data_IF_190758730406
#
_entry.id   IF_190758730406
#
_cell.length_a   1.000
_cell.length_b   1.000
_cell.length_c   1.000
_cell.angle_alpha   90.00
_cell.angle_beta   90.00
_cell.angle_gamma   90.00
#
_symmetry.space_group_name_H-M   'P 1'
#
loop_
_entity.id
_entity.type
_entity.pdbx_description
1 polymer ?
#
# COMPACT_ATOMS: atom_id res chain seq x y z
N UNK A 1 -6.20 -27.20 17.81
CA UNK A 1 -6.24 -26.33 18.01
C UNK A 1 -5.45 -25.33 16.51
N UNK A 2 -6.14 -24.65 15.51
CA UNK A 2 -5.19 -23.99 14.60
C UNK A 2 -4.42 -23.31 15.31
N UNK A 3 -3.29 -23.69 14.13
CA UNK A 3 -2.01 -22.70 14.44
C UNK A 3 -1.97 -21.70 13.90
N UNK A 4 -2.06 -20.22 14.40
CA UNK A 4 -1.85 -18.99 13.44
C UNK A 4 -0.62 -18.42 13.86
N UNK A 5 0.04 -17.15 12.95
CA UNK A 5 1.18 -17.06 13.10
C UNK A 5 0.65 -15.46 13.30
N UNK A 6 0.51 -14.26 13.60
CA UNK A 6 0.24 -13.48 13.72
C UNK A 6 1.22 -12.23 13.38
N UNK A 7 1.39 -11.25 12.54
CA UNK A 7 2.75 -10.56 12.33
C UNK A 7 2.65 -9.39 13.27
N UNK A 8 3.48 -9.05 14.07
CA UNK A 8 3.09 -8.47 14.96
C UNK A 8 4.61 -6.91 15.29
N UNK A 9 3.60 -5.95 14.74
CA UNK A 9 4.57 -4.55 15.01
C UNK A 9 4.95 -3.97 15.88
N UNK A 10 4.35 -4.21 17.03
CA UNK A 10 4.50 -3.60 18.33
C UNK A 10 3.52 -2.42 18.29
N UNK A 11 2.81 -2.41 17.32
CA UNK A 11 1.32 -1.40 16.97
C UNK A 11 -0.06 -1.92 17.82
N UNK A 12 -1.41 -0.95 18.14
CA UNK A 12 -1.47 -1.54 18.79
C UNK A 12 -2.81 -2.39 18.20
N UNK A 13 -2.67 -2.31 16.30
CA UNK A 13 -3.87 -3.53 16.22
C UNK A 13 -3.45 -4.68 16.15
N UNK A 14 -2.02 -5.01 15.89
CA UNK A 14 -1.62 -6.25 15.86
C UNK A 14 -1.63 -6.39 16.80
N UNK A 15 -1.37 -6.02 18.19
CA UNK A 15 -1.78 -6.19 19.41
C UNK A 15 -2.78 -6.65 20.10
N UNK A 16 -3.82 -5.75 19.57
CA UNK A 16 -5.47 -6.38 19.83
C UNK A 16 -5.74 -7.51 18.96
N UNK A 17 -5.29 -7.52 17.78
CA UNK A 17 -5.49 -8.66 16.92
C UNK A 17 -4.89 -10.50 17.89
N UNK A 18 -3.65 -10.01 18.72
CA UNK A 18 -3.61 -10.89 19.15
C UNK A 18 -4.47 -11.97 20.52
N UNK A 19 -5.47 -10.72 21.05
CA UNK A 19 -5.97 -10.90 22.25
C UNK A 19 -6.95 -11.60 21.42
N UNK A 20 -7.94 -10.91 20.58
CA UNK A 20 -8.92 -11.68 19.83
C UNK A 20 -9.01 -12.94 19.03
N UNK A 21 -7.76 -12.92 18.31
CA UNK A 21 -7.24 -14.95 17.83
C UNK A 21 -7.18 -15.77 19.24
N UNK A 22 -6.64 -15.70 20.11
CA UNK A 22 -6.41 -16.31 21.81
C UNK A 22 -8.18 -16.45 21.79
N UNK A 23 -9.35 -15.12 22.11
CA UNK A 23 -10.38 -15.41 22.86
C UNK A 23 -11.16 -16.66 21.63
N UNK A 24 -10.99 -16.35 20.16
CA UNK A 24 -11.60 -16.93 19.26
C UNK A 24 -10.89 -18.71 19.08
N UNK A 25 -10.08 -19.02 20.47
CA UNK A 25 -9.57 -20.21 20.62
C UNK A 25 -8.54 -20.70 19.55
N UNK A 26 -7.70 -19.91 18.88
CA UNK A 26 -6.85 -20.80 17.97
C UNK A 26 -5.53 -20.55 19.25
N UNK A 27 -4.22 -21.34 18.62
CA UNK A 27 -3.25 -21.45 19.16
C UNK A 27 -1.95 -20.05 18.00
N UNK A 28 -1.67 -18.82 18.88
CA UNK A 28 -0.91 -17.84 18.03
C UNK A 28 0.23 -17.78 18.63
N UNK A 29 1.02 -17.75 17.63
CA UNK A 29 2.34 -17.47 18.38
C UNK A 29 2.72 -15.71 17.22
N UNK A 30 3.31 -15.14 18.01
CA UNK A 30 4.21 -14.01 16.85
C UNK A 30 4.68 -14.05 16.52
N UNK A 31 4.85 -13.13 15.09
CA UNK A 31 5.80 -13.02 13.89
C UNK A 31 6.17 -11.76 14.18
N UNK A 32 7.69 -11.16 14.67
CA UNK A 32 7.83 -9.87 13.91
C UNK A 32 9.19 -10.23 12.63
N UNK A 33 9.04 -8.68 11.71
CA UNK A 33 9.74 -8.81 10.63
C UNK A 33 10.94 -7.63 10.63
N UNK A 34 12.01 -8.20 11.00
CA UNK A 34 13.12 -7.19 10.44
C UNK A 34 13.03 -6.68 9.32
N UNK A 35 12.80 -5.57 8.79
CA UNK A 35 12.90 -4.91 7.26
C UNK A 35 13.57 -4.03 7.12
N UNK A 36 14.03 -3.54 7.66
CA UNK A 36 14.86 -2.08 7.36
C UNK A 36 16.52 -2.26 7.84
N UNK A 37 17.04 -3.76 8.44
CA UNK A 37 18.38 -3.84 8.27
C UNK A 37 19.39 -3.24 7.02
N UNK A 38 20.58 -3.02 7.47
CA UNK A 38 21.37 -2.73 6.41
C UNK A 38 21.15 -1.34 5.43
N UNK A 39 19.63 -0.95 5.59
CA UNK A 39 19.24 -0.15 4.68
C UNK A 39 20.14 1.74 5.35
N UNK A 40 20.05 2.63 4.55
CA UNK A 40 20.73 3.55 4.84
C UNK A 40 19.83 5.03 5.35
N UNK A 41 19.52 4.21 6.81
CA UNK A 41 18.37 5.11 7.73
C UNK A 41 18.80 6.29 7.60
N UNK A 42 18.66 7.54 8.73
CA UNK A 42 18.56 8.85 8.88
C UNK A 42 20.13 8.26 10.37
N UNK A 43 20.81 8.76 10.72
CA UNK A 43 21.61 8.52 11.99
C UNK A 43 21.40 8.51 12.84
N UNK A 44 20.01 9.46 13.25
CA UNK A 44 19.11 9.46 14.65
C UNK A 44 18.12 8.11 14.84
N UNK A 45 18.14 7.22 13.58
CA UNK A 45 17.08 6.05 13.35
C UNK A 45 17.84 5.05 13.57
N UNK A 46 16.79 4.38 14.68
CA UNK A 46 17.16 2.67 14.42
C UNK A 46 16.51 2.01 14.03
N UNK A 47 16.59 0.92 13.84
CA UNK A 47 15.88 0.07 12.36
C UNK A 47 14.67 -0.50 13.87
N UNK A 48 13.14 -0.98 13.84
CA UNK A 48 12.44 -1.19 14.88
C UNK A 48 13.32 -3.17 15.20
N UNK A 49 13.79 -3.22 16.68
CA UNK A 49 14.53 -4.10 17.91
C UNK A 49 12.77 -4.83 17.70
N UNK A 50 11.81 -5.04 17.37
CA UNK A 50 10.36 -5.32 18.00
C UNK A 50 10.29 -5.81 19.37
N UNK A 51 10.84 -4.75 20.26
CA UNK A 51 11.22 -5.09 21.65
C UNK A 51 9.63 -4.40 21.99
N UNK A 52 8.68 -3.88 21.82
CA UNK A 52 7.59 -3.43 21.70
C UNK A 52 6.38 -4.70 21.47
N UNK A 53 6.61 -5.14 20.15
CA UNK A 53 6.19 -6.82 20.13
C UNK A 53 6.44 -7.84 20.74
N UNK A 54 7.55 -7.74 20.87
CA UNK A 54 8.21 -8.76 22.38
C UNK A 54 7.27 -9.10 23.80
N UNK A 55 7.12 -7.28 23.86
CA UNK A 55 7.04 -7.48 25.84
C UNK A 55 5.13 -7.53 25.57
N UNK A 56 4.90 -7.35 23.93
CA UNK A 56 3.32 -7.46 24.71
C UNK A 56 2.75 -9.17 23.98
N UNK A 57 3.83 -9.82 23.53
CA UNK A 57 3.80 -11.72 23.43
C UNK A 57 4.27 -12.02 24.38
N UNK A 58 4.86 -11.18 25.18
CA UNK A 58 5.46 -12.04 26.79
C UNK A 58 4.39 -11.67 27.66
N UNK A 59 3.35 -10.76 27.81
CA UNK A 59 2.58 -10.10 28.28
C UNK A 59 1.40 -11.17 28.18
N UNK A 60 0.83 -12.03 26.80
CA UNK A 60 0.20 -12.45 26.30
C UNK A 60 0.54 -14.10 26.48
N UNK A 61 1.60 -14.76 26.59
CA UNK A 61 2.14 -15.74 26.70
C UNK A 61 2.05 -16.59 25.46
N UNK A 62 2.56 -15.42 24.67
CA UNK A 62 2.67 -16.33 22.88
C UNK A 62 3.88 -16.33 23.02
N UNK A 63 4.50 -18.01 22.24
CA UNK A 63 5.92 -17.83 21.45
C UNK A 63 5.91 -16.93 20.30
N UNK A 64 7.17 -16.38 20.20
CA UNK A 64 7.67 -15.13 19.46
C UNK A 64 8.66 -15.57 18.41
N UNK A 65 8.93 -15.21 17.55
CA UNK A 65 9.95 -15.01 16.57
C UNK A 65 10.09 -13.99 16.17
N UNK A 66 11.45 -13.93 15.66
CA UNK A 66 12.19 -12.76 15.32
C UNK A 66 12.34 -13.32 14.06
N UNK A 67 12.13 -12.91 12.47
CA UNK A 67 12.42 -12.44 11.11
C UNK A 67 13.74 -11.75 10.46
N UNK A 68 14.46 -11.83 10.48
CA UNK A 68 14.98 -11.02 9.35
C UNK A 68 15.01 -11.00 7.50
N UNK A 69 13.90 -10.51 7.19
CA UNK A 69 13.76 -10.18 5.78
C UNK A 69 13.79 -9.12 5.02
N UNK A 70 14.81 -8.52 5.67
CA UNK A 70 15.54 -7.48 4.64
C UNK A 70 15.91 -7.23 3.48
N UNK A 71 16.78 -8.64 3.32
CA UNK A 71 17.10 -8.95 1.76
C UNK A 71 16.07 -8.74 0.91
N UNK A 72 15.29 -9.44 1.31
CA UNK A 72 14.05 -9.73 0.35
C UNK A 72 13.12 -8.14 0.04
N UNK A 73 13.02 -7.36 1.61
CA UNK A 73 12.41 -6.53 1.52
C UNK A 73 13.12 -5.32 0.38
N UNK A 74 14.46 -5.55 0.38
CA UNK A 74 15.33 -4.22 -0.19
C UNK A 74 15.20 -4.46 -1.88
N UNK A 75 15.60 -5.92 -2.49
CA UNK A 75 15.06 -6.40 -3.21
C UNK A 75 13.81 -6.17 -3.95
N UNK A 76 12.59 -6.60 -3.44
CA UNK A 76 11.27 -6.88 -4.07
C UNK A 76 10.70 -5.36 -3.89
N UNK A 77 11.04 -4.83 -2.36
CA UNK A 77 10.23 -3.06 -2.18
C UNK A 77 10.88 -2.12 -2.59
N UNK A 78 11.74 -1.83 -1.50
CA UNK A 78 13.15 -0.81 -2.12
C UNK A 78 13.30 -0.86 -3.57
N UNK A 79 13.92 -2.16 -4.06
CA UNK A 79 14.61 -1.24 -5.75
C UNK A 79 13.40 -1.12 -6.50
N UNK A 80 12.21 -1.50 -5.88
CA UNK A 80 10.56 -1.71 -6.96
C UNK A 80 10.74 0.12 -6.79
N UNK A 81 10.50 0.68 -5.45
CA UNK A 81 10.35 1.89 -5.37
C UNK A 81 11.13 3.15 -5.86
N UNK A 82 12.55 2.63 -5.91
CA UNK A 82 13.92 3.71 -6.93
C UNK A 82 13.21 3.51 -7.99
N UNK A 83 13.15 2.45 -8.37
CA UNK A 83 12.85 2.06 -10.41
C UNK A 83 11.83 3.26 -10.72
N UNK A 84 10.60 2.98 -10.16
CA UNK A 84 9.53 3.90 -10.20
C UNK A 84 9.62 4.96 -10.33
N UNK A 85 10.28 5.39 -8.92
CA UNK A 85 10.84 6.90 -9.45
C UNK A 85 11.74 7.77 -10.38
N UNK A 86 12.84 6.80 -10.70
CA UNK A 86 13.46 6.82 -11.81
C UNK A 86 12.99 7.22 -12.87
N UNK A 87 12.35 5.92 -13.12
CA UNK A 87 10.99 5.88 -14.59
C UNK A 87 9.87 7.13 -14.46
N UNK A 88 10.21 8.12 -13.91
CA UNK A 88 9.22 9.01 -13.53
C UNK A 88 7.63 9.12 -13.01
N UNK A 89 7.48 7.63 -12.82
CA UNK A 89 6.21 7.30 -12.11
C UNK A 89 6.06 7.42 -10.48
N UNK A 90 4.79 7.02 -9.75
CA UNK A 90 5.04 7.16 -8.61
C UNK A 90 4.41 5.50 -7.73
N UNK A 91 4.80 5.52 -7.17
CA UNK A 91 4.45 3.98 -6.54
C UNK A 91 3.93 3.71 -5.51
N UNK A 92 3.35 2.91 -4.85
CA UNK A 92 2.82 2.39 -3.82
C UNK A 92 3.26 1.09 -3.44
N UNK A 93 4.32 1.46 -2.52
CA UNK A 93 5.18 -0.11 -2.35
C UNK A 93 4.49 -0.84 -1.13
N UNK A 94 3.78 -0.07 -0.07
CA UNK A 94 2.96 -1.21 0.77
C UNK A 94 1.99 -2.22 -0.09
N UNK A 95 1.13 -1.54 -1.29
CA UNK A 95 0.55 -3.24 -2.18
C UNK A 95 1.92 -4.11 -2.24
N UNK A 96 2.54 -3.73 -2.39
CA UNK A 96 3.83 -4.74 -2.94
C UNK A 96 4.90 -5.69 -2.19
N UNK A 97 4.75 -4.61 -0.93
CA UNK A 97 5.27 -4.89 0.57
C UNK A 97 3.91 -6.24 1.34
N UNK A 98 2.54 -5.74 1.05
CA UNK A 98 1.58 -6.86 1.54
C UNK A 98 1.74 -8.22 0.53
N UNK A 99 1.58 -8.29 -0.75
CA UNK A 99 1.32 -9.01 -1.69
C UNK A 99 3.07 -9.83 -1.35
N UNK A 100 4.15 -9.42 -1.33
CA UNK A 100 5.66 -10.19 -1.30
C UNK A 100 6.67 -10.45 -0.03
N UNK A 101 6.40 -9.52 0.90
CA UNK A 101 6.80 -9.84 1.88
C UNK A 101 5.79 -10.49 3.14
N UNK A 102 4.64 -9.68 3.66
CA UNK A 102 4.01 -10.10 4.53
C UNK A 102 2.88 -11.18 4.15
N UNK A 103 2.20 -11.53 3.01
CA UNK A 103 2.16 -12.41 2.60
C UNK A 103 2.35 -13.37 1.43
N UNK A 104 3.48 -13.13 1.47
CA UNK A 104 4.55 -14.09 0.80
C UNK A 104 5.69 -14.31 1.87
N UNK A 105 6.63 -13.73 1.58
CA UNK A 105 8.03 -14.41 2.43
C UNK A 105 8.07 -14.81 3.32
N UNK A 106 6.90 -13.77 4.57
CA UNK A 106 6.57 -13.68 5.97
C UNK A 106 5.72 -15.43 6.23
N UNK A 107 4.67 -15.77 5.14
CA UNK A 107 3.71 -16.86 5.06
C UNK A 107 5.15 -17.91 4.57
N UNK A 108 5.64 -18.07 3.78
CA UNK A 108 6.57 -19.34 3.61
C UNK A 108 7.48 -19.85 4.68
N UNK A 109 7.73 -18.91 5.68
CA UNK A 109 8.38 -19.00 6.75
C UNK A 109 7.28 -19.47 7.89
N UNK A 110 6.53 -18.36 8.11
CA UNK A 110 5.36 -19.14 8.94
C UNK A 110 4.72 -21.05 8.69
N UNK A 111 4.30 -21.06 7.67
CA UNK A 111 4.61 -22.63 7.16
C UNK A 111 5.43 -23.80 7.43
N UNK A 112 6.93 -23.01 7.26
CA UNK A 112 7.52 -24.27 8.00
C UNK A 112 7.75 -24.29 9.49
N UNK A 113 7.13 -23.42 9.99
CA UNK A 113 6.77 -23.17 11.79
C UNK A 113 5.48 -24.14 11.80
N UNK A 114 4.97 -24.50 10.83
CA UNK A 114 3.82 -25.38 11.44
C UNK A 114 2.21 -24.59 11.55
N UNK A 115 2.79 -23.10 10.76
CA UNK A 115 1.21 -22.50 10.19
C UNK A 115 0.41 -22.83 9.89
N UNK A 116 -0.95 -22.89 10.05
CA UNK A 116 -2.49 -23.43 9.03
C UNK A 116 -2.56 -21.81 8.87
N UNK A 117 -2.55 -20.70 9.26
CA UNK A 117 -3.31 -19.34 8.77
C UNK A 117 -2.05 -18.38 9.04
N UNK A 118 -1.91 -17.45 8.18
CA UNK A 118 -1.12 -16.41 8.46
C UNK A 118 -2.37 -15.22 9.60
N UNK A 119 -2.43 -14.13 10.35
CA UNK A 119 -2.85 -13.23 10.65
C UNK A 119 -2.19 -12.04 10.86
N UNK A 120 -3.06 -10.86 10.43
CA UNK A 120 -2.09 -9.36 10.48
C UNK A 120 -3.17 -8.25 11.47
N UNK A 121 -3.13 -7.35 11.82
CA UNK A 121 -4.03 -6.27 12.23
C UNK A 121 -4.40 -5.20 11.31
N UNK A 122 -4.45 -5.65 9.97
CA UNK A 122 -5.45 -5.11 8.83
C UNK A 122 -6.70 -4.94 9.06
N UNK A 123 -7.32 -3.84 9.14
CA UNK A 123 -8.53 -3.43 8.96
C UNK A 123 -9.17 -3.83 7.36
N UNK A 124 -9.25 -5.21 7.25
CA UNK A 124 -10.18 -5.74 6.06
C UNK A 124 -11.06 -6.74 6.42
N UNK A 125 -12.13 -7.35 5.41
CA UNK A 125 -12.61 -8.64 5.75
C UNK A 125 -12.33 -9.75 4.68
N UNK A 126 -12.36 -10.66 5.00
CA UNK A 126 -12.07 -12.12 3.80
C UNK A 126 -13.76 -12.91 4.17
N UNK A 127 -14.35 -13.12 3.27
CA UNK A 127 -15.52 -14.19 2.91
C UNK A 127 -15.41 -15.03 2.02
N UNK A 128 -15.52 -16.30 2.17
CA UNK A 128 -15.60 -17.71 0.84
C UNK A 128 -17.09 -17.27 0.19
N UNK A 129 -16.97 -16.70 -1.18
CA UNK A 129 -18.50 -17.01 -1.77
C UNK A 129 -18.86 -18.51 -2.26
N UNK A 130 -19.91 -19.13 -1.78
CA UNK A 130 -20.83 -19.96 -2.10
C UNK A 130 -21.13 -20.69 -2.77
N UNK A 131 -21.39 -19.62 -4.00
CA UNK A 131 -21.65 -20.31 -5.21
C UNK A 131 -20.13 -20.34 -6.52
N UNK A 132 -19.32 -19.79 -6.33
CA UNK A 132 -17.96 -20.08 -6.66
C UNK A 132 -16.99 -20.72 -5.89
N UNK A 133 -16.49 -20.37 -5.04
CA UNK A 133 -15.71 -20.99 -3.77
C UNK A 133 -14.60 -20.06 -3.71
N UNK A 134 -15.10 -18.86 -4.21
CA UNK A 134 -13.44 -17.95 -4.27
C UNK A 134 -13.45 -17.12 -2.85
N UNK A 135 -12.19 -16.43 -2.57
CA UNK A 135 -12.00 -16.19 -1.23
C UNK A 135 -12.29 -14.44 -1.40
N UNK A 136 -13.11 -13.44 -1.09
CA UNK A 136 -13.60 -12.70 -1.33
C UNK A 136 -13.02 -11.53 0.03
N UNK A 137 -11.94 -10.75 -0.71
CA UNK A 137 -10.99 -9.55 -0.02
C UNK A 137 -12.80 -8.30 -0.23
N UNK A 138 -13.06 -7.80 1.00
CA UNK A 138 -13.93 -6.95 1.58
C UNK A 138 -13.39 -5.96 2.30
N UNK A 139 -14.15 -4.35 2.28
CA UNK A 139 -13.95 -3.28 3.19
C UNK A 139 -14.27 -4.12 4.77
N UNK A 140 -13.66 -3.18 5.51
CA UNK A 140 -13.54 -2.87 6.88
C UNK A 140 -14.65 -2.62 7.29
N UNK A 141 -15.08 -2.73 8.31
CA UNK A 141 -16.42 -2.41 9.09
C UNK A 141 -16.09 -0.74 9.03
N UNK A 142 -15.01 0.05 9.38
CA UNK A 142 -14.17 1.01 10.18
C UNK A 142 -13.88 1.77 8.69
N UNK A 143 -14.52 2.16 7.76
CA UNK A 143 -14.45 2.74 6.84
C UNK A 143 -13.27 4.30 6.58
N UNK A 144 -12.83 4.51 7.64
CA UNK A 144 -11.88 5.53 7.71
C UNK A 144 -10.36 4.86 8.16
N UNK A 145 -10.34 3.29 8.39
CA UNK A 145 -9.27 2.55 8.47
C UNK A 145 -9.21 1.65 7.35
N UNK A 146 -9.95 1.43 6.25
CA UNK A 146 -10.42 0.50 5.51
C UNK A 146 -8.94 0.22 5.20
N UNK A 147 -8.84 -0.76 4.85
CA UNK A 147 -7.32 -1.04 4.19
C UNK A 147 -7.33 -2.12 2.79
N UNK A 148 -8.03 -2.49 2.65
CA UNK A 148 -8.27 -3.33 1.51
C UNK A 148 -8.16 -3.19 0.04
N UNK A 149 -7.62 -1.55 -0.27
CA UNK A 149 -6.84 -0.91 -1.38
C UNK A 149 -5.48 -1.68 -0.84
N UNK A 150 -5.18 -1.49 -0.28
CA UNK A 150 -3.42 -2.41 0.05
C UNK A 150 -2.92 -4.01 -0.27
N UNK A 151 -4.38 -4.31 0.04
CA UNK A 151 -4.52 -5.97 0.11
C UNK A 151 -5.21 -6.23 -1.36
N UNK A 152 -5.32 -5.22 -2.29
CA UNK A 152 -5.90 -5.55 -3.84
C UNK A 152 -5.02 -6.78 -4.83
N UNK A 153 -3.91 -6.73 -4.44
CA UNK A 153 -3.02 -7.87 -4.92
C UNK A 153 -2.53 -9.31 -4.68
N UNK A 154 -3.52 -9.71 -3.33
CA UNK A 154 -3.53 -10.79 -2.73
C UNK A 154 -4.07 -11.99 -3.53
N UNK A 155 -3.53 -13.04 -3.90
CA UNK A 155 -3.92 -13.97 -4.91
C UNK A 155 -5.06 -14.49 -3.63
N UNK A 156 -5.94 -15.72 -4.89
CA UNK A 156 -6.69 -16.64 -3.99
C UNK A 156 -6.01 -17.33 -3.29
N UNK A 157 -4.71 -17.98 -3.29
CA UNK A 157 -3.87 -18.55 -2.25
C UNK A 157 -3.42 -18.24 -1.08
N UNK A 158 -3.43 -16.62 -1.15
CA UNK A 158 -2.87 -15.99 0.29
C UNK A 158 -4.34 -15.99 0.67
N UNK A 159 -5.17 -15.51 0.37
CA UNK A 159 -6.83 -14.89 0.77
C UNK A 159 -7.21 -16.08 1.83
N UNK A 160 -7.33 -17.26 1.13
CA UNK A 160 -7.36 -18.84 1.82
C UNK A 160 -6.65 -18.67 3.07
N UNK A 161 -5.61 -18.71 3.51
CA UNK A 161 -4.75 -18.80 4.42
C UNK A 161 -4.88 -17.65 5.29
N UNK A 162 -5.21 -16.57 5.09
CA UNK A 162 -5.09 -15.37 5.97
C UNK A 162 -6.56 -14.97 6.76
N UNK A 163 -6.28 -14.34 7.73
CA UNK A 163 -7.17 -13.65 8.82
C UNK A 163 -6.61 -12.37 9.31
N UNK A 164 -8.17 -11.66 8.92
CA UNK A 164 -8.15 -10.51 9.58
C UNK A 164 -8.89 -10.11 10.81
N UNK A 165 -8.29 -10.26 11.98
CA UNK A 165 -9.37 -10.30 13.02
C UNK A 165 -10.09 -9.21 13.06
N UNK A 166 -9.53 -7.78 12.82
CA UNK A 166 -10.11 -6.50 13.12
C UNK A 166 -11.10 -6.23 12.36
N UNK A 167 -11.34 -6.84 10.85
CA UNK A 167 -12.25 -6.68 10.03
C UNK A 167 -13.74 -6.06 10.62
N UNK A 168 -14.41 -6.40 11.28
CA UNK A 168 -15.41 -6.12 12.14
C UNK A 168 -15.45 -5.27 12.72
N UNK A 169 -14.55 -4.37 13.18
CA UNK A 169 -14.02 -3.57 14.65
C UNK A 169 -14.16 -2.14 13.83
N UNK A 170 -14.78 -1.14 14.60
CA UNK A 170 -14.08 0.10 14.74
C UNK A 170 -12.87 0.33 15.61
N UNK A 171 -12.13 1.51 15.04
CA UNK A 171 -11.15 1.88 15.92
C UNK A 171 -10.83 2.35 17.44
N UNK A 172 -11.85 2.62 17.61
CA UNK A 172 -12.46 3.22 18.94
C UNK A 172 -12.41 1.53 19.76
N UNK A 173 -13.28 0.33 19.15
CA UNK A 173 -13.26 -0.80 20.02
C UNK A 173 -12.49 -1.53 20.10
N UNK A 174 -11.45 -1.24 19.07
CA UNK A 174 -9.81 -1.90 19.16
C UNK A 174 -8.65 -1.16 20.09
N UNK A 175 -9.11 0.17 20.28
CA UNK A 175 -8.11 0.61 21.74
C UNK A 175 -8.86 0.31 22.75
N UNK A 176 -10.01 0.22 22.97
CA UNK A 176 -10.81 -0.05 23.95
C UNK A 176 -10.43 -1.60 24.72
N UNK A 177 -10.12 -2.41 23.77
CA UNK A 177 -10.30 -3.82 24.18
C UNK A 177 -8.64 -4.02 24.44
N UNK A 178 -7.57 -3.29 23.55
CA UNK A 178 -6.11 -2.97 23.83
C UNK A 178 -6.21 -2.65 25.23
N UNK A 179 -6.98 -1.71 25.73
CA UNK A 179 -6.61 -1.08 27.23
C UNK A 179 -7.48 -1.79 28.46
N UNK A 180 -8.77 -2.77 28.48
CA UNK A 180 -9.29 -3.90 29.04
C UNK A 180 -8.17 -4.63 28.96
N UNK A 181 -7.35 -5.58 28.22
CA UNK A 181 -6.18 -6.45 28.58
C UNK A 181 -4.92 -5.69 28.73
N UNK A 182 -4.73 -4.09 29.24
CA UNK A 182 -3.37 -4.02 29.88
C UNK A 182 -2.29 -3.69 28.93
N UNK A 183 -2.80 -3.70 27.33
CA UNK A 183 -1.70 -3.79 26.59
C UNK A 183 -0.73 -2.32 26.94
N UNK A 184 0.29 -2.41 26.68
CA UNK A 184 1.27 -1.01 26.88
C UNK A 184 1.06 -0.53 25.85
N UNK A 185 0.60 -0.62 24.93
CA UNK A 185 0.41 0.11 23.60
C UNK A 185 -0.87 0.52 22.88
N UNK A 186 -1.76 0.43 24.40
CA UNK A 186 -2.91 0.91 23.64
C UNK A 186 -3.39 2.46 23.37
N UNK A 187 -2.47 3.35 23.81
CA UNK A 187 -2.37 4.61 23.89
C UNK A 187 -0.92 5.44 22.49
N UNK A 188 -0.47 3.95 21.60
CA UNK A 188 0.47 4.20 20.92
C UNK A 188 -0.11 4.62 19.32
N UNK A 189 0.83 6.28 18.57
CA UNK A 189 -0.11 6.39 17.45
C UNK A 189 -0.40 5.53 16.39
N UNK A 190 -1.10 5.92 15.49
CA UNK A 190 -1.11 5.05 14.21
C UNK A 190 0.03 5.53 13.52
N UNK A 191 1.14 4.44 12.97
CA UNK A 191 2.20 5.30 11.99
C UNK A 191 1.24 5.33 10.40
N UNK A 192 1.28 6.63 10.08
CA UNK A 192 1.13 7.07 9.23
C UNK A 192 1.88 7.19 7.52
N UNK A 193 2.84 7.21 7.66
CA UNK A 193 4.06 7.32 6.44
C UNK A 193 4.14 5.82 5.99
N UNK A 194 4.77 5.67 4.84
CA UNK A 194 5.95 4.51 4.57
C UNK A 194 6.66 4.08 5.60
N UNK A 195 6.74 3.07 6.16
CA UNK A 195 7.68 2.56 7.10
C UNK A 195 8.94 2.37 6.90
N UNK A 196 9.87 2.81 6.01
CA UNK A 196 11.31 3.02 5.41
C UNK A 196 11.37 4.64 5.11
N UNK A 197 10.64 5.76 5.23
CA UNK A 197 10.44 6.85 5.10
C UNK A 197 9.38 8.19 6.26
N UNK A 198 9.86 7.87 7.25
CA UNK A 198 8.85 8.05 8.39
C UNK A 198 8.41 9.79 8.22
N UNK A 199 9.75 9.96 7.50
CA UNK A 199 9.81 11.54 8.11
C UNK A 199 9.16 12.31 6.37
N UNK A 200 9.08 11.31 5.52
CA UNK A 200 8.11 11.97 4.16
C UNK A 200 9.21 12.18 3.60
N UNK A 201 10.20 12.03 3.50
CA UNK A 201 11.77 12.56 2.72
C UNK A 201 12.14 11.17 2.08
N UNK A 202 11.30 11.23 1.38
CA UNK A 202 12.09 9.90 0.18
C UNK A 202 12.99 10.10 -0.85
N UNK A 203 13.22 11.57 -1.12
CA UNK A 203 14.29 11.77 -2.20
C UNK A 203 15.62 11.60 -1.23
N UNK A 204 15.61 12.15 -0.21
CA UNK A 204 16.83 12.12 0.40
C UNK A 204 17.19 10.37 0.71
N UNK A 205 16.16 9.72 1.49
CA UNK A 205 16.14 7.94 1.14
C UNK A 205 16.66 7.70 0.31
N UNK A 206 16.26 8.09 -1.29
CA UNK A 206 16.82 7.11 -2.43
C UNK A 206 18.12 7.74 -2.73
N UNK A 207 18.66 8.59 -2.33
CA UNK A 207 19.76 9.42 -2.86
C UNK A 207 20.78 8.57 -1.92
N UNK A 208 20.63 8.62 -0.90
CA UNK A 208 21.07 7.03 0.08
C UNK A 208 21.26 6.25 -0.62
N UNK A 209 20.51 5.10 -1.12
CA UNK A 209 19.92 3.99 -1.39
C UNK A 209 21.07 3.98 -2.56
N UNK A 210 21.01 4.60 -3.57
CA UNK A 210 21.66 4.82 -4.70
C UNK A 210 22.81 5.42 -4.98
N UNK A 211 23.17 6.51 -3.90
CA UNK A 211 24.59 6.56 -3.78
C UNK A 211 24.44 8.33 -4.94
N UNK A 212 23.99 9.17 -5.19
CA UNK A 212 24.07 9.62 -6.61
C UNK A 212 22.58 10.57 -5.99
N UNK A 213 22.72 12.15 -6.13
CA UNK A 213 21.20 12.96 -6.63
C UNK A 213 20.44 12.62 -8.10
N UNK A 214 19.54 12.95 -7.61
CA UNK A 214 18.83 12.92 -9.14
C UNK A 214 18.89 14.03 -9.85
N UNK A 215 19.17 13.60 -11.22
CA UNK A 215 19.15 14.53 -12.41
C UNK A 215 17.90 15.29 -12.28
N UNK A 216 19.01 17.20 -12.60
CA UNK A 216 18.35 17.94 -12.80
C UNK A 216 17.46 18.13 -14.12
N UNK A 217 16.82 18.78 -14.48
CA UNK A 217 16.61 19.41 -15.82
C UNK A 217 15.28 20.46 -16.14
N UNK A 218 14.68 20.54 -16.93
CA UNK A 218 14.13 21.68 -16.97
C UNK A 218 12.33 21.79 -16.47
N UNK A 219 11.98 22.46 -16.22
CA UNK A 219 10.22 23.12 -16.02
C UNK A 219 9.68 23.09 -17.41
N UNK A 220 8.92 22.58 -18.26
CA UNK A 220 8.43 22.67 -19.63
C UNK A 220 7.17 23.13 -19.36
N UNK A 221 6.29 24.26 -19.71
CA UNK A 221 4.95 24.58 -20.33
C UNK A 221 4.33 23.78 -21.40
N UNK A 222 3.00 23.42 -21.65
CA UNK A 222 2.23 23.01 -22.69
C UNK A 222 2.89 23.25 -24.04
N UNK A 223 3.27 24.67 -24.16
CA UNK A 223 3.64 24.92 -25.67
C UNK A 223 5.32 24.62 -25.87
N UNK A 224 5.57 23.69 -24.82
CA UNK A 224 7.48 23.80 -25.22
C UNK A 224 8.22 24.50 -24.32
N UNK A 225 7.89 25.64 -23.81
CA UNK A 225 8.70 26.30 -23.36
C UNK A 225 9.33 26.68 -22.03
N UNK A 226 10.63 26.78 -21.62
CA UNK A 226 11.11 26.47 -21.18
C UNK A 226 10.90 27.31 -19.67
N UNK A 227 10.28 27.14 -18.23
CA UNK A 227 9.83 27.50 -17.59
C UNK A 227 11.09 28.14 -16.10
N UNK A 228 12.25 26.88 -16.15
CA UNK A 228 13.12 27.15 -15.28
C UNK A 228 13.86 26.58 -14.93
N UNK A 229 14.70 25.58 -14.11
CA UNK A 229 15.07 24.44 -13.65
C UNK A 229 14.83 23.33 -12.69
N UNK A 230 14.50 22.38 -12.32
CA UNK A 230 13.72 21.84 -11.03
C UNK A 230 15.50 21.38 -10.79
N UNK A 231 15.01 20.72 -9.00
CA UNK A 231 16.68 20.57 -8.16
C UNK A 231 16.46 18.92 -8.18
N UNK A 232 15.60 17.89 -9.08
CA UNK A 232 15.58 16.42 -9.00
C UNK A 232 14.31 16.08 -9.76
N UNK A 233 14.88 15.07 -10.70
CA UNK A 233 13.55 14.88 -11.30
C UNK A 233 12.69 13.60 -10.51
N UNK A 234 13.37 12.78 -9.54
CA UNK A 234 12.38 12.43 -8.76
C UNK A 234 11.52 13.20 -7.69
N UNK A 235 11.94 14.52 -7.59
CA UNK A 235 11.09 15.16 -6.46
C UNK A 235 9.66 15.69 -6.21
N UNK A 236 9.10 15.26 -8.08
CA UNK A 236 7.79 15.56 -8.44
C UNK A 236 6.99 14.44 -8.74
N UNK A 237 5.76 15.04 -7.90
CA UNK A 237 4.71 13.89 -8.66
C UNK A 237 3.61 14.91 -9.01
N UNK A 238 2.75 14.41 -9.95
CA UNK A 238 1.85 14.50 -11.22
C UNK A 238 0.62 15.45 -9.85
N UNK A 239 0.14 16.42 -9.86
CA UNK A 239 -0.74 17.12 -9.07
C UNK A 239 0.11 18.04 -8.21
N UNK A 240 0.72 18.28 -8.07
CA UNK A 240 1.65 19.08 -6.84
C UNK A 240 1.83 20.35 -7.57
N UNK A 241 1.90 21.33 -6.69
CA UNK A 241 2.08 22.58 -7.53
C UNK A 241 2.84 23.65 -6.40
N UNK A 242 2.94 22.63 -5.12
CA UNK A 242 3.92 23.32 -4.07
C UNK A 242 5.60 23.21 -4.39
N UNK A 243 6.63 23.91 -3.96
CA UNK A 243 7.89 23.36 -3.97
C UNK A 243 8.48 23.74 -5.26
N UNK A 244 7.97 23.93 -6.56
CA UNK A 244 8.45 24.12 -7.81
C UNK A 244 9.78 25.13 -7.81
N UNK A 245 9.48 26.70 -6.70
CA UNK A 245 10.18 27.24 -6.97
C UNK A 245 10.32 28.68 -7.90
N UNK A 246 8.84 28.13 -8.80
CA UNK A 246 8.57 29.50 -9.64
C UNK A 246 8.00 30.49 -9.44
N UNK A 247 7.79 31.51 -9.83
CA UNK A 247 6.76 32.45 -9.25
C UNK A 247 5.53 32.91 -10.31
N UNK A 248 5.18 32.07 -10.43
CA UNK A 248 3.96 32.34 -11.69
C UNK A 248 2.52 32.26 -11.27
N UNK A 249 1.76 33.22 -11.91
CA UNK A 249 0.55 33.50 -11.09
C UNK A 249 -0.23 33.45 -12.51
N UNK A 250 -1.20 32.30 -12.67
CA UNK A 250 -2.22 31.76 -11.51
C UNK A 250 -0.94 30.56 -11.80
N UNK A 251 -1.36 29.50 -10.39
CA UNK A 251 0.59 28.46 -9.83
C UNK A 251 -0.39 27.42 -10.85
N UNK A 252 1.13 26.92 -11.18
CA UNK A 252 1.13 26.01 -12.41
C UNK A 252 1.31 24.17 -11.92
N UNK A 253 0.36 23.18 -12.16
CA UNK A 253 1.15 22.09 -11.31
C UNK A 253 1.40 20.88 -12.32
N UNK A 254 2.19 19.81 -11.38
CA UNK A 254 2.69 18.94 -12.46
C UNK A 254 1.71 17.89 -13.11
N UNK A 255 2.14 18.06 -14.33
CA UNK A 255 1.29 17.01 -15.43
C UNK A 255 1.97 15.51 -15.30
N UNK A 256 2.74 16.01 -15.46
CA UNK A 256 3.85 14.95 -16.26
C UNK A 256 4.94 14.58 -16.34
N UNK A 257 5.74 13.70 -15.92
CA UNK A 257 7.31 13.47 -15.96
C UNK A 257 7.83 12.91 -17.32
N UNK A 258 9.06 13.28 -18.29
CA UNK A 258 9.82 12.40 -18.90
C UNK A 258 10.95 12.35 -18.27
N UNK A 259 11.24 10.60 -18.40
CA UNK A 259 12.58 10.41 -18.02
C UNK A 259 13.55 10.51 -18.71
N UNK A 260 13.43 10.39 -20.56
CA UNK A 260 14.32 10.64 -21.26
C UNK A 260 15.37 11.98 -21.20
N UNK A 261 14.59 12.95 -21.29
CA UNK A 261 15.47 14.58 -21.28
C UNK A 261 15.06 14.96 -19.67
N UNK A 262 14.61 14.07 -18.67
CA UNK A 262 14.28 15.06 -17.34
C UNK A 262 13.12 15.94 -16.77
N UNK A 263 12.31 16.14 -18.64
CA UNK A 263 11.55 17.16 -18.27
C UNK A 263 10.36 17.00 -17.27
N UNK A 264 10.27 18.23 -16.54
CA UNK A 264 8.81 18.02 -15.79
C UNK A 264 7.84 19.29 -16.38
N UNK A 265 6.62 18.34 -17.01
CA UNK A 265 5.91 19.30 -17.88
C UNK A 265 4.59 19.79 -16.90
N UNK A 266 4.53 21.40 -16.59
CA UNK A 266 3.74 21.88 -15.96
C UNK A 266 2.14 22.94 -16.96
N UNK A 267 1.33 22.96 -16.04
CA UNK A 267 0.03 22.91 -16.94
C UNK A 267 -0.49 23.58 -15.66
N UNK A 268 -2.17 23.70 -15.97
CA UNK A 268 -3.05 24.45 -15.03
C UNK A 268 -4.11 23.48 -14.51
N UNK A 269 -4.72 23.63 -13.41
CA UNK A 269 -5.43 22.79 -12.91
C UNK A 269 -6.34 22.02 -13.02
N UNK A 270 -7.22 22.45 -14.55
CA UNK A 270 -8.05 21.75 -15.29
C UNK A 270 -7.42 20.76 -16.13
N UNK A 271 -5.89 20.84 -16.30
CA UNK A 271 -5.26 19.78 -17.38
C UNK A 271 -4.92 18.42 -16.44
N UNK A 272 -5.17 18.38 -15.28
CA UNK A 272 -4.86 17.41 -14.32
C UNK A 272 -6.31 16.45 -14.57
N UNK A 273 -7.52 17.25 -15.00
CA UNK A 273 -8.45 16.25 -15.04
C UNK A 273 -8.69 14.93 -16.39
N UNK A 274 -8.86 13.93 -16.15
CA UNK A 274 -9.21 12.88 -16.98
C UNK A 274 -10.42 12.48 -17.02
N UNK A 275 -11.41 11.64 -18.22
CA UNK A 275 -12.48 10.78 -17.82
C UNK A 275 -11.75 9.37 -17.93
N UNK A 276 -10.78 8.94 -18.60
CA UNK A 276 -10.42 7.66 -18.74
C UNK A 276 -9.04 7.44 -18.26
N UNK A 277 -8.79 6.29 -17.76
CA UNK A 277 -7.46 6.07 -17.71
C UNK A 277 -7.19 3.91 -18.66
N UNK A 278 -6.08 3.89 -18.64
CA UNK A 278 -5.68 2.66 -18.81
C UNK A 278 -5.19 1.94 -18.03
N UNK A 279 -5.50 0.83 -17.45
CA UNK A 279 -4.42 0.07 -16.05
C UNK A 279 -4.07 -1.73 -16.75
N UNK A 280 -2.87 -1.58 -16.42
CA UNK A 280 -2.78 -3.38 -16.25
C UNK A 280 -1.82 -4.10 -15.29
N UNK A 281 -1.32 -4.92 -15.63
CA UNK A 281 -1.14 -5.97 -14.22
C UNK A 281 -2.01 -6.49 -13.20
N UNK A 282 -3.10 -6.79 -13.66
CA UNK A 282 -4.09 -7.11 -13.03
C UNK A 282 -4.52 -8.32 -11.87
N UNK A 283 -4.93 -8.13 -10.97
CA UNK A 283 -5.04 -9.41 -9.52
C UNK A 283 -6.40 -9.08 -9.51
N UNK A 284 -7.07 -10.23 -10.16
CA UNK A 284 -8.57 -10.37 -9.82
C UNK A 284 -8.75 -11.33 -8.68
N UNK A 285 -9.87 -10.26 -8.13
CA UNK A 285 -10.40 -11.20 -6.38
C UNK A 285 -11.65 -12.24 -6.82
N UNK A 286 -12.82 -10.90 -6.46
CA UNK A 286 -14.22 -11.90 -6.79
C UNK A 286 -14.32 -12.27 -8.02
N UNK A 287 -13.48 -11.93 -9.09
CA UNK A 287 -13.70 -12.91 -10.80
C UNK A 287 -12.49 -13.36 -11.34
N UNK A 288 -12.69 -13.95 -11.83
CA UNK A 288 -11.58 -15.09 -12.29
C UNK A 288 -10.75 -14.17 -13.65
N UNK A 289 -11.33 -13.32 -14.03
CA UNK A 289 -11.00 -12.33 -15.54
C UNK A 289 -12.01 -11.14 -15.89
N UNK A 290 -11.80 -9.79 -16.14
CA UNK A 290 -12.99 -8.97 -16.77
C UNK A 290 -12.83 -9.40 -18.01
N UNK A 291 -13.99 -9.69 -18.49
CA UNK A 291 -14.32 -10.49 -20.21
C UNK A 291 -15.44 -10.01 -20.70
N UNK A 292 -16.13 -8.95 -19.98
CA UNK A 292 -17.28 -7.99 -20.50
C UNK A 292 -17.38 -6.54 -19.79
N UNK A 293 -17.57 -5.43 -20.41
CA UNK A 293 -18.06 -4.34 -19.83
C UNK A 293 -18.40 -4.26 -18.14
N UNK A 294 -17.86 -3.62 -17.16
CA UNK A 294 -18.72 -3.73 -15.39
C UNK A 294 -18.72 -2.43 -15.45
N UNK A 295 -19.99 -2.16 -14.18
CA UNK A 295 -19.95 -0.72 -13.82
C UNK A 295 -19.46 -1.29 -12.27
N UNK A 296 -18.49 -0.64 -11.61
CA UNK A 296 -17.84 -0.43 -10.37
C UNK A 296 -17.71 0.83 -10.15
N UNK A 297 -17.13 1.01 -8.68
CA UNK A 297 -16.60 1.72 -8.13
C UNK A 297 -15.26 1.73 -7.56
N UNK A 298 -14.27 3.22 -7.73
CA UNK A 298 -12.74 2.82 -8.64
C UNK A 298 -12.39 3.82 -6.96
N UNK A 299 -11.18 3.65 -6.49
CA UNK A 299 -10.01 3.93 -6.48
C UNK A 299 -9.01 4.14 -6.89
N UNK A 300 -8.83 5.30 -7.29
CA UNK A 300 -7.04 5.90 -8.11
C UNK A 300 -5.97 5.90 -7.09
N UNK A 301 -6.16 6.43 -5.75
CA UNK A 301 -4.74 5.97 -4.35
C UNK A 301 -5.96 6.11 -3.63
N UNK A 302 -4.56 5.28 -2.31
CA UNK A 302 -5.88 5.25 -1.23
C UNK A 302 -6.65 6.14 -0.79
N UNK A 303 -6.32 7.08 -0.61
CA UNK A 303 -6.84 8.67 0.01
C UNK A 303 -7.70 8.92 -0.93
N UNK A 304 -8.12 9.27 -1.89
CA UNK A 304 -9.45 9.46 -2.89
C UNK A 304 -10.72 8.71 -2.77
N UNK A 305 -11.56 9.74 -2.80
CA UNK A 305 -13.13 9.47 -2.70
C UNK A 305 -13.21 8.13 -3.80
N UNK A 306 -14.44 7.27 -3.92
CA UNK A 306 -14.58 6.34 -4.68
C UNK A 306 -15.21 7.51 -6.09
N UNK A 307 -14.75 6.84 -7.09
CA UNK A 307 -15.65 7.24 -8.66
C UNK A 307 -16.33 6.18 -9.20
N UNK A 308 -17.78 6.43 -9.70
CA UNK A 308 -17.39 5.64 -10.72
C UNK A 308 -17.24 5.38 -11.86
N UNK A 309 -17.43 4.27 -12.47
CA UNK A 309 -16.97 4.23 -13.91
C UNK A 309 -17.20 2.80 -14.45
N UNK A 310 -16.83 2.68 -15.68
CA UNK A 310 -17.48 1.06 -16.19
C UNK A 310 -15.89 0.72 -16.62
N UNK A 311 -15.34 -0.57 -16.35
CA UNK A 311 -14.35 -1.41 -16.91
C UNK A 311 -14.95 -1.99 -17.94
N UNK A 312 -13.99 -1.75 -18.90
CA UNK A 312 -13.88 -2.25 -20.36
C UNK A 312 -12.40 -2.60 -20.28
N UNK A 313 -12.58 -4.67 -20.66
CA UNK A 313 -11.81 -5.12 -21.28
C UNK A 313 -10.81 -4.57 -22.64
N UNK A 314 -9.33 -4.81 -22.26
CA UNK A 314 -9.14 -4.61 -23.58
C UNK A 314 -8.13 -5.62 -24.08
N UNK A 315 -6.77 -5.55 -25.06
CA UNK A 315 -6.25 -6.79 -25.52
C UNK A 315 -5.48 -6.79 -24.49
N UNK A 316 -4.22 -7.58 -24.36
CA UNK A 316 -3.03 -7.63 -23.86
C UNK A 316 -3.14 -7.68 -22.49
N UNK A 317 -4.56 -8.20 -21.86
CA UNK A 317 -4.64 -8.27 -20.59
C UNK A 317 -5.01 -6.57 -19.72
N UNK A 318 -4.77 -5.43 -20.87
CA UNK A 318 -5.11 -4.33 -20.59
C UNK A 318 -6.51 -4.04 -19.90
N UNK A 319 -7.39 -2.90 -19.01
CA UNK A 319 -8.73 -2.76 -19.13
C UNK A 319 -8.69 -0.72 -18.42
N UNK A 320 -9.36 -0.35 -19.76
CA UNK A 320 -9.92 0.82 -19.52
C UNK A 320 -10.83 1.36 -18.46
N UNK A 321 -10.53 2.60 -17.62
CA UNK A 321 -11.84 2.66 -17.02
C UNK A 321 -12.15 3.70 -17.48
N UNK A 322 -13.39 4.31 -17.91
CA UNK A 322 -13.98 5.25 -18.16
C UNK A 322 -15.07 5.92 -16.66
N UNK A 323 -14.65 7.21 -16.39
CA UNK A 323 -15.53 7.63 -15.17
C UNK A 323 -16.57 8.66 -15.57
N UNK A 324 -17.74 8.74 -14.50
CA UNK A 324 -18.47 9.29 -14.89
C UNK A 324 -18.28 10.95 -14.48
N UNK A 325 -17.65 11.31 -14.14
CA UNK A 325 -17.24 12.48 -13.56
C UNK A 325 -15.82 12.30 -14.04
N UNK A 326 -14.93 13.06 -14.16
CA UNK A 326 -13.70 13.52 -14.45
C UNK A 326 -12.90 13.51 -13.18
N UNK A 327 -11.90 12.86 -13.05
CA UNK A 327 -10.79 12.64 -11.98
C UNK A 327 -9.51 13.20 -12.23
N UNK A 328 -9.17 13.86 -10.92
CA UNK A 328 -7.96 14.80 -11.06
C UNK A 328 -6.83 13.83 -10.43
N UNK A 329 -5.48 14.58 -11.27
CA UNK A 329 -4.55 13.76 -11.17
C UNK A 329 -4.00 12.79 -10.93
N UNK A 330 -4.94 11.73 -11.86
CA UNK A 330 -4.82 10.13 -12.25
C UNK A 330 -3.03 10.10 -12.38
N UNK A 331 -2.24 8.68 -11.95
CA UNK A 331 -1.10 8.79 -11.97
C UNK A 331 -0.69 7.59 -12.25
N UNK A 332 0.54 7.30 -12.89
CA UNK A 332 1.41 6.38 -13.23
C UNK A 332 1.97 5.71 -12.34
N UNK A 333 2.03 4.52 -12.16
CA UNK A 333 2.57 3.79 -10.95
C UNK A 333 1.88 3.53 -10.17
N UNK A 334 0.95 4.23 -9.58
CA UNK A 334 -0.09 4.13 -8.87
C UNK A 334 -1.24 2.83 -9.08
N UNK A 335 -1.71 2.39 -7.69
CA UNK A 335 -2.82 1.29 -7.93
C UNK A 335 -3.90 1.75 -8.01
N UNK A 336 -5.04 1.43 -9.05
CA UNK A 336 -5.94 1.50 -8.90
C UNK A 336 -6.61 0.40 -8.74
N UNK A 337 -8.36 0.33 -7.94
CA UNK A 337 -8.50 -0.82 -7.30
C UNK A 337 -10.10 -0.56 -7.41
N UNK A 338 -11.09 -1.27 -8.30
CA UNK A 338 -12.25 -2.08 -8.14
C UNK A 338 -13.12 -2.30 -7.43
N UNK A 339 -14.12 -1.89 -6.65
CA UNK A 339 -14.86 -2.49 -5.94
C UNK A 339 -16.44 -2.49 -6.70
N UNK A 340 -17.25 -4.10 -6.20
CA UNK A 340 -18.31 -4.40 -6.42
C UNK A 340 -19.26 -4.05 -4.85
N UNK A 341 -20.02 -2.81 -4.02
CA UNK A 341 -20.13 -2.39 -2.87
C UNK A 341 -19.04 -2.71 -2.23
N UNK A 342 -18.94 -3.53 -1.27
CA UNK A 342 -17.54 -3.61 -0.44
C UNK A 342 -16.62 -4.58 -0.75
N UNK A 343 -16.83 -5.18 -1.79
CA UNK A 343 -15.97 -6.37 -2.44
C UNK A 343 -14.88 -5.68 -3.34
N UNK A 344 -13.79 -6.12 -3.30
CA UNK A 344 -12.43 -5.54 -4.33
C UNK A 344 -12.89 -7.15 -5.18
N UNK A 345 -13.52 -5.94 -6.25
CA UNK A 345 -13.37 -6.71 -7.91
C UNK A 345 -11.78 -7.33 -8.28
N UNK A 346 -11.17 -6.48 -8.13
CA UNK A 346 -9.94 -6.53 -8.27
C UNK A 346 -8.86 -5.16 -8.21
N UNK A 347 -7.10 -5.20 -8.19
CA UNK A 347 -6.24 -3.95 -8.66
C UNK A 347 -5.12 -3.97 -9.59
N UNK A 348 -5.09 -3.66 -10.12
CA UNK A 348 -4.06 -2.96 -11.30
C UNK A 348 -3.29 -1.62 -10.99
N UNK A 349 -2.19 -1.83 -12.07
CA UNK A 349 -1.53 -0.67 -11.96
C UNK A 349 -1.86 0.39 -13.36
N UNK A 350 -1.94 1.59 -13.01
CA UNK A 350 -2.23 2.64 -13.88
C UNK A 350 -0.83 2.91 -14.64
N UNK A 351 -1.51 2.49 -15.65
CA UNK A 351 -0.20 3.02 -17.21
C UNK A 351 -0.02 4.49 -17.62
N UNK A 352 -1.85 4.87 -17.62
CA UNK A 352 -1.85 6.46 -18.65
C UNK A 352 -3.32 6.77 -17.79
#
# INVERSE_FOLDING_TARGET
>A
MAQVFLGMSGGVDSSAAAVLLQEQGYAVSGLHLSLLNGLPLPADRLPDDGSDARAVASLLGLPFYDMDLSPEFRATVIDYFIREYEAGRTPNPCVFCNRRIKFGAMWDAAQKLGADYLATGHYAKIRQDPATGRHLLCRGADRSKDQSYFLCRLTQEQLSRTLFPLGNLEKSAVRALAEAHGLINAQKRDSQDICFVPDGDYVSFITRCVGHESPTGPFVDREGRVLGQHKGFIRYTKGQHKGLGLAIEPPLYVLRKDPADHAVYLGHNEDLFTSELIAGDWNWISIPALTAPMTVTVKTRYSQREAEAVAEPLSGGQVRLRFREPQRAVTPGQFVVLYDGDTVVGGGVILE
#
